data_IF_608571098383
#
_entry.id   IF_608571098383
#
_cell.length_a   1.000
_cell.length_b   1.000
_cell.length_c   1.000
_cell.angle_alpha   90.00
_cell.angle_beta   90.00
_cell.angle_gamma   90.00
#
_symmetry.space_group_name_H-M   'P 1'
#
loop_
_entity.id
_entity.type
_entity.pdbx_description
1 polymer ?
#
# COMPACT_ATOMS: atom_id res chain seq x y z
N UNK A 1 -3.17 13.31 -6.30
CA UNK A 1 -3.73 14.88 -6.09
C UNK A 1 -2.25 15.44 -6.83
N UNK A 2 -1.14 15.38 -6.47
CA UNK A 2 -0.02 15.95 -6.52
C UNK A 2 0.74 15.73 -8.56
N UNK A 3 0.07 14.84 -8.94
CA UNK A 3 0.17 14.81 -10.18
C UNK A 3 -0.56 15.34 -10.92
N UNK A 4 -1.84 16.07 -10.37
CA UNK A 4 -2.96 16.78 -11.24
C UNK A 4 -4.23 16.21 -11.07
N UNK A 5 -4.11 14.53 -10.65
CA UNK A 5 -5.53 14.25 -10.44
C UNK A 5 -6.17 15.07 -9.40
N UNK A 6 -7.48 15.24 -9.79
CA UNK A 6 -8.48 15.62 -8.95
C UNK A 6 -8.97 14.72 -7.71
N UNK A 7 -8.61 14.00 -6.79
CA UNK A 7 -8.98 13.49 -5.80
C UNK A 7 -10.01 13.60 -4.72
N UNK A 8 -11.03 12.95 -4.72
CA UNK A 8 -11.95 12.88 -3.79
C UNK A 8 -12.08 11.98 -2.57
N UNK A 9 -11.56 12.37 -1.64
CA UNK A 9 -11.94 11.83 0.04
C UNK A 9 -12.95 11.37 0.24
N UNK A 10 -13.34 10.01 0.35
CA UNK A 10 -15.08 9.95 1.40
C UNK A 10 -14.41 9.35 2.45
N UNK A 11 -15.01 10.03 3.65
CA UNK A 11 -14.81 9.95 5.08
C UNK A 11 -16.18 9.60 5.55
N UNK A 12 -15.65 9.24 6.69
CA UNK A 12 -16.69 8.98 7.98
C UNK A 12 -17.44 10.37 8.62
N UNK A 13 -18.99 10.48 8.94
CA UNK A 13 -19.32 11.65 9.64
C UNK A 13 -18.54 11.54 10.53
N UNK A 14 -18.22 12.74 11.13
CA UNK A 14 -18.27 13.52 12.68
C UNK A 14 -16.45 12.82 12.86
N UNK A 15 -16.01 11.91 12.52
CA UNK A 15 -14.94 11.00 12.77
C UNK A 15 -13.94 11.39 11.91
N UNK A 16 -14.10 11.46 10.64
CA UNK A 16 -13.50 11.28 9.86
C UNK A 16 -11.99 10.10 9.44
N UNK A 17 -11.18 10.72 8.87
CA UNK A 17 -9.93 9.57 8.64
C UNK A 17 -9.38 9.39 10.14
N UNK A 18 -8.98 8.07 10.50
CA UNK A 18 -8.29 7.68 11.56
C UNK A 18 -7.22 9.00 11.41
N UNK A 19 -6.28 9.16 10.63
CA UNK A 19 -4.95 9.44 10.68
C UNK A 19 -5.10 11.33 11.32
N UNK A 20 -6.32 11.45 11.05
CA UNK A 20 -6.79 12.59 11.84
C UNK A 20 -6.36 12.77 13.19
N UNK A 21 -6.15 11.60 13.97
CA UNK A 21 -6.04 11.51 15.45
C UNK A 21 -4.72 11.17 15.96
N UNK A 22 -4.18 11.05 14.73
CA UNK A 22 -2.62 10.21 15.72
C UNK A 22 -1.90 11.39 15.93
N UNK A 23 -1.07 11.41 16.98
CA UNK A 23 -0.47 12.05 18.13
C UNK A 23 -0.04 13.49 17.88
N UNK A 24 0.75 13.47 16.20
CA UNK A 24 1.99 14.32 15.78
C UNK A 24 0.79 14.77 15.85
N UNK A 25 1.02 16.24 16.36
CA UNK A 25 0.17 17.72 15.51
C UNK A 25 0.87 18.81 15.51
N UNK A 26 0.79 19.75 14.81
CA UNK A 26 1.31 20.98 14.48
C UNK A 26 -0.31 22.10 14.22
N UNK A 27 -0.86 22.95 15.67
CA UNK A 27 -1.88 23.59 15.34
C UNK A 27 -3.11 23.02 15.59
N UNK A 28 -3.08 22.04 16.33
CA UNK A 28 -4.43 20.72 16.59
C UNK A 28 -4.80 20.31 15.11
N UNK A 29 -3.79 20.16 14.07
CA UNK A 29 -4.29 19.09 12.88
C UNK A 29 -2.66 18.19 12.99
N UNK A 30 -3.06 16.66 12.74
CA UNK A 30 -2.09 15.82 12.49
C UNK A 30 -1.28 15.91 11.32
N UNK A 31 -0.16 15.79 11.69
CA UNK A 31 1.22 16.27 10.76
C UNK A 31 0.99 14.75 9.95
N UNK A 32 0.61 13.67 9.72
CA UNK A 32 0.67 12.73 9.17
C UNK A 32 -0.34 12.75 7.97
N UNK A 33 -1.84 13.24 8.68
CA UNK A 33 -2.87 13.54 8.03
C UNK A 33 -2.96 14.62 6.69
N UNK A 34 -1.91 15.86 7.39
CA UNK A 34 -1.64 16.83 6.21
C UNK A 34 -0.80 16.30 5.10
N UNK A 35 0.11 15.29 5.33
CA UNK A 35 1.62 14.73 4.58
C UNK A 35 0.36 14.01 3.49
N UNK A 36 -0.17 12.98 3.99
CA UNK A 36 -1.20 12.15 3.23
C UNK A 36 -2.36 12.42 2.36
N UNK A 37 -2.84 13.81 2.74
CA UNK A 37 -3.91 14.18 1.90
C UNK A 37 -4.00 15.34 1.48
N UNK A 38 -2.57 16.21 1.26
CA UNK A 38 -2.76 17.30 0.71
C UNK A 38 -3.26 17.45 -0.70
N UNK A 39 -4.07 18.72 -1.43
CA UNK A 39 -4.71 18.58 -2.63
C UNK A 39 -5.61 17.73 -2.99
N UNK A 40 -6.49 17.20 -1.64
CA UNK A 40 -7.29 16.57 -1.64
C UNK A 40 -8.74 17.15 -1.74
N UNK A 41 -9.74 16.91 -2.06
CA UNK A 41 -10.72 17.20 -1.92
C UNK A 41 -11.78 16.67 -0.85
N UNK A 42 -12.36 16.66 0.52
CA UNK A 42 -12.68 16.18 1.39
C UNK A 42 -14.55 15.65 1.17
N UNK A 43 -15.25 15.06 1.09
CA UNK A 43 -16.38 14.65 1.59
C UNK A 43 -17.25 13.78 2.85
N UNK A 44 -17.87 14.06 3.44
CA UNK A 44 -18.37 13.29 4.72
C UNK A 44 -19.68 11.93 4.47
N UNK A 45 -19.28 11.10 4.13
CA UNK A 45 -20.74 9.95 4.02
C UNK A 45 -20.94 8.85 4.80
N UNK A 46 -21.93 8.18 5.67
CA UNK A 46 -22.14 7.16 5.70
C UNK A 46 -22.27 6.11 5.13
N UNK A 47 -20.87 5.17 4.43
CA UNK A 47 -21.54 4.02 3.60
C UNK A 47 -21.99 2.53 3.83
N UNK A 48 -22.39 2.86 5.26
CA UNK A 48 -23.55 1.74 5.91
C UNK A 48 -24.84 2.28 5.26
N UNK A 49 -25.15 3.50 5.03
CA UNK A 49 -26.30 3.67 5.10
C UNK A 49 -26.66 3.70 3.62
N UNK A 50 -27.66 3.09 2.95
CA UNK A 50 -28.00 3.06 1.82
C UNK A 50 -28.39 4.19 0.92
N UNK A 51 -29.09 5.27 1.60
CA UNK A 51 -28.66 6.14 0.56
C UNK A 51 -27.25 6.86 0.45
N UNK A 52 -26.13 6.93 1.45
CA UNK A 52 -25.04 7.21 1.32
C UNK A 52 -24.06 6.62 0.43
N UNK A 53 -24.53 4.89 0.65
CA UNK A 53 -24.44 4.25 -0.86
C UNK A 53 -24.43 4.50 -2.16
N UNK A 54 -25.37 4.93 -2.22
CA UNK A 54 -25.98 5.14 -3.59
C UNK A 54 -25.71 6.68 -3.76
N UNK A 55 -25.68 7.44 -3.47
CA UNK A 55 -24.38 9.00 -3.25
C UNK A 55 -23.45 8.65 -4.18
N UNK A 56 -22.37 7.68 -3.88
CA UNK A 56 -20.98 7.44 -3.78
C UNK A 56 -21.24 6.78 -5.36
N UNK A 57 -21.92 5.20 -5.62
CA UNK A 57 -22.17 5.28 -6.96
C UNK A 57 -22.47 6.02 -7.86
N UNK A 58 -23.56 7.21 -7.32
CA UNK A 58 -23.67 8.33 -8.33
C UNK A 58 -22.75 8.82 -9.08
N UNK A 59 -21.63 9.52 -7.69
CA UNK A 59 -20.34 10.17 -7.77
C UNK A 59 -19.35 9.41 -8.96
N UNK A 60 -19.49 8.05 -8.39
CA UNK A 60 -18.54 6.88 -9.09
C UNK A 60 -18.93 7.02 -10.77
N UNK A 61 -19.80 7.57 -11.58
CA UNK A 61 -20.47 8.10 -12.68
C UNK A 61 -19.10 8.69 -13.59
N UNK A 62 -19.49 9.71 -12.39
CA UNK A 62 -18.15 11.08 -12.79
C UNK A 62 -16.13 10.72 -12.84
N UNK A 63 -16.30 9.63 -12.05
CA UNK A 63 -14.83 8.96 -11.67
C UNK A 63 -14.40 8.05 -12.93
N UNK A 64 -13.08 8.40 -12.71
CA UNK A 64 -12.61 7.63 -13.58
C UNK A 64 -11.46 6.03 -12.29
N UNK A 65 -11.19 6.60 -11.50
CA UNK A 65 -10.71 5.33 -10.31
C UNK A 65 -11.59 5.55 -9.67
N UNK A 66 -11.56 4.44 -8.70
CA UNK A 66 -11.84 4.20 -7.27
C UNK A 66 -10.99 3.34 -6.61
N UNK A 67 -10.92 3.54 -5.45
CA UNK A 67 -9.35 3.24 -5.07
C UNK A 67 -10.46 2.82 -3.59
N UNK A 68 -9.70 2.24 -2.69
CA UNK A 68 -10.14 1.61 -1.61
C UNK A 68 -9.55 0.74 -0.68
N UNK A 69 -9.01 0.76 0.93
CA UNK A 69 -8.08 -0.10 1.59
C UNK A 69 -9.09 -1.05 2.07
N UNK A 70 -10.45 -1.29 2.51
CA UNK A 70 -10.87 -2.04 2.97
C UNK A 70 -10.59 -3.37 3.51
N UNK A 71 -11.17 -4.06 4.45
CA UNK A 71 -11.11 -5.17 4.56
C UNK A 71 -11.40 -6.32 3.04
N UNK A 72 -11.33 -7.04 2.85
CA UNK A 72 -11.72 -7.84 1.31
C UNK A 72 -13.40 -8.19 1.98
N UNK A 73 -14.22 -7.52 1.24
CA UNK A 73 -15.55 -8.11 1.35
C UNK A 73 -16.66 -6.92 1.81
N UNK A 74 -15.69 -6.49 2.62
CA UNK A 74 -16.56 -5.06 3.49
C UNK A 74 -17.34 -4.21 2.36
N UNK A 75 -16.30 -3.82 1.16
CA UNK A 75 -17.42 -2.93 -0.22
C UNK A 75 -18.32 -3.47 -0.80
N UNK A 76 -18.14 -4.72 -0.79
CA UNK A 76 -19.76 -6.02 -1.30
C UNK A 76 -20.38 -5.25 -0.28
N UNK A 77 -20.31 -5.45 0.81
CA UNK A 77 -21.51 -5.57 1.78
C UNK A 77 -21.99 -4.35 1.78
N UNK A 78 -21.68 -3.22 1.56
CA UNK A 78 -21.82 -2.09 1.37
C UNK A 78 -22.93 -1.75 0.19
N UNK A 79 -23.08 -2.85 -1.05
CA UNK A 79 -22.93 -2.37 -2.57
C UNK A 79 -21.78 -1.54 -3.28
N UNK A 80 -20.48 -1.70 -3.15
CA UNK A 80 -19.46 -0.65 -3.46
C UNK A 80 -18.74 -1.19 -4.06
N UNK A 81 -18.90 -2.75 -4.23
CA UNK A 81 -18.19 -3.45 -4.70
C UNK A 81 -17.40 -3.09 -6.48
N UNK A 82 -16.62 -3.53 -7.16
CA UNK A 82 -16.32 -4.06 -8.23
C UNK A 82 -17.32 -3.87 -9.09
N UNK A 83 -18.17 -4.98 -8.91
CA UNK A 83 -19.69 -4.95 -9.36
C UNK A 83 -20.43 -4.13 -10.25
N UNK A 84 -20.96 -3.68 -8.38
CA UNK A 84 -21.78 -2.34 -8.32
C UNK A 84 -21.06 -1.27 -9.32
N UNK A 85 -20.26 -0.43 -9.18
CA UNK A 85 -19.02 0.30 -9.85
C UNK A 85 -19.38 -0.03 -11.33
N UNK A 86 -18.94 -1.01 -11.71
CA UNK A 86 -19.20 -1.30 -13.17
C UNK A 86 -20.08 -1.85 -13.68
N UNK A 87 -21.47 -1.59 -13.06
CA UNK A 87 -22.85 -1.70 -13.31
C UNK A 87 -23.77 -0.17 -13.61
N UNK A 88 -23.10 1.32 -13.25
CA UNK A 88 -23.03 2.27 -13.42
C UNK A 88 -22.16 2.55 -14.41
N UNK A 89 -20.83 2.22 -14.22
CA UNK A 89 -19.67 2.98 -15.20
C UNK A 89 -19.05 1.75 -15.99
N UNK A 90 -19.30 1.22 -17.06
CA UNK A 90 -18.92 -0.33 -17.41
C UNK A 90 -17.19 0.00 -17.58
N UNK A 91 -16.37 1.00 -17.59
CA UNK A 91 -15.27 1.85 -18.19
C UNK A 91 -14.16 2.22 -17.11
N UNK A 92 -14.91 1.33 -15.79
CA UNK A 92 -14.35 2.03 -14.40
C UNK A 92 -12.88 1.17 -13.89
N UNK A 93 -12.22 2.10 -13.23
CA UNK A 93 -11.01 1.25 -12.86
C UNK A 93 -11.57 0.71 -11.44
N UNK A 94 -11.28 -0.29 -10.93
CA UNK A 94 -11.37 -0.21 -9.20
C UNK A 94 -9.79 -0.99 -8.70
N UNK A 95 -9.36 -0.21 -7.78
CA UNK A 95 -7.98 -0.43 -7.31
C UNK A 95 -8.46 -0.50 -6.04
N UNK A 96 -8.35 -2.34 -5.30
CA UNK A 96 -8.44 -2.56 -4.02
C UNK A 96 -7.13 -2.57 -3.67
N UNK A 97 -6.52 -2.55 -2.17
CA UNK A 97 -5.50 -2.32 -1.43
C UNK A 97 -5.83 -3.34 -0.36
N UNK A 98 -5.17 -4.46 0.19
CA UNK A 98 -5.44 -5.29 1.15
C UNK A 98 -4.07 -5.89 1.65
N UNK A 99 -4.07 -6.52 2.57
CA UNK A 99 -2.62 -7.03 3.18
C UNK A 99 -2.38 -7.97 2.69
N UNK A 100 -3.14 -9.36 2.65
CA UNK A 100 -2.82 -10.33 1.81
C UNK A 100 -3.98 -10.36 0.24
N UNK A 101 -4.53 -9.76 -0.43
CA UNK A 101 -5.39 -9.63 -1.71
C UNK A 101 -6.79 -10.07 -1.51
N UNK A 102 -7.50 -9.84 -2.80
CA UNK A 102 -9.11 -10.48 -2.63
C UNK A 102 -9.44 -11.57 -2.36
N UNK A 103 -8.64 -12.38 -2.79
CA UNK A 103 -8.37 -14.15 -2.81
C UNK A 103 -7.19 -14.69 -2.32
N UNK A 104 -7.38 -16.47 -2.14
CA UNK A 104 -6.58 -16.82 -1.05
C UNK A 104 -6.42 -16.76 0.00
N UNK A 105 -6.00 -18.21 0.66
CA UNK A 105 -6.47 -18.27 2.20
C UNK A 105 -6.15 -17.19 3.10
N UNK A 106 -5.07 -16.24 2.76
CA UNK A 106 -5.35 -15.17 3.58
C UNK A 106 -5.88 -13.74 3.73
N UNK A 107 -6.73 -13.87 2.90
CA UNK A 107 -7.59 -12.86 1.93
C UNK A 107 -8.81 -12.25 3.37
N UNK A 108 -8.95 -12.86 4.10
CA UNK A 108 -10.19 -12.39 5.31
C UNK A 108 -9.28 -12.07 6.81
N UNK A 109 -7.69 -12.74 6.55
CA UNK A 109 -6.96 -12.36 8.02
C UNK A 109 -6.94 -10.76 8.30
N UNK A 110 -6.76 -10.25 8.96
CA UNK A 110 -6.48 -8.56 9.31
C UNK A 110 -4.89 -8.54 9.07
N UNK A 111 -4.70 -7.57 8.59
CA UNK A 111 -3.01 -7.20 8.05
C UNK A 111 -2.91 -5.75 8.67
N UNK A 112 -1.66 -5.01 8.83
CA UNK A 112 -1.73 -4.06 8.80
C UNK A 112 -0.13 -4.42 8.19
N UNK A 113 0.72 -2.61 8.33
CA UNK A 113 2.01 -3.03 7.36
C UNK A 113 3.00 -4.16 8.22
N UNK A 114 3.23 -4.21 9.65
CA UNK A 114 4.04 -5.08 10.63
C UNK A 114 3.42 -6.73 10.38
N UNK A 115 2.36 -6.76 9.80
CA UNK A 115 1.99 -7.97 9.48
C UNK A 115 2.38 -8.55 7.54
N UNK A 116 1.90 -7.64 6.99
CA UNK A 116 2.56 -7.77 5.43
C UNK A 116 4.56 -8.00 5.91
N UNK A 117 5.44 -7.09 6.61
CA UNK A 117 6.05 -7.30 6.54
C UNK A 117 7.05 -8.44 6.89
N UNK A 118 6.23 -9.31 7.87
CA UNK A 118 6.45 -10.38 8.62
C UNK A 118 6.32 -11.64 7.60
N UNK A 119 5.27 -11.59 6.83
CA UNK A 119 4.91 -12.88 6.00
C UNK A 119 5.69 -12.95 4.41
N UNK A 120 6.22 -11.48 4.32
CA UNK A 120 6.84 -11.65 2.93
C UNK A 120 8.45 -11.83 3.09
N UNK A 121 8.94 -11.79 4.35
CA UNK A 121 9.95 -12.56 4.74
C UNK A 121 11.23 -11.38 4.99
N UNK A 122 10.58 -10.12 4.49
CA UNK A 122 11.61 -8.81 4.65
C UNK A 122 12.47 -8.38 6.09
N UNK A 123 11.49 -8.91 6.95
CA UNK A 123 11.80 -8.76 8.83
C UNK A 123 13.11 -9.73 8.44
N UNK A 124 12.64 -11.17 8.06
CA UNK A 124 14.21 -12.10 8.19
C UNK A 124 15.35 -11.99 7.60
N UNK A 125 15.29 -11.04 6.68
CA UNK A 125 16.47 -10.41 5.92
C UNK A 125 16.83 -9.44 6.46
N UNK A 126 16.33 -8.63 7.57
CA UNK A 126 17.01 -7.50 7.92
C UNK A 126 17.38 -6.97 9.39
N UNK A 127 18.43 -6.61 9.74
CA UNK A 127 18.80 -7.14 10.86
C UNK A 127 20.06 -7.27 10.89
N UNK A 128 21.07 -7.54 11.88
CA UNK A 128 21.96 -8.13 12.33
C UNK A 128 22.04 -9.48 12.09
N UNK A 129 23.56 -10.22 11.86
CA UNK A 129 23.56 -11.77 11.27
C UNK A 129 23.03 -12.46 12.17
N UNK A 130 23.44 -12.48 13.50
CA UNK A 130 23.11 -13.47 14.59
C UNK A 130 21.88 -12.82 15.47
N UNK A 131 20.96 -11.68 14.97
CA UNK A 131 20.09 -11.03 15.72
C UNK A 131 18.86 -11.36 15.41
N UNK A 132 17.86 -10.77 16.00
CA UNK A 132 15.82 -11.06 15.77
C UNK A 132 15.98 -10.68 14.46
N UNK A 133 14.81 -10.89 13.94
CA UNK A 133 14.33 -10.12 12.64
C UNK A 133 13.66 -8.47 13.14
N UNK A 134 14.32 -7.89 12.11
CA UNK A 134 13.94 -6.73 12.70
C UNK A 134 12.86 -6.02 11.42
N UNK A 135 11.76 -5.28 11.89
CA UNK A 135 10.79 -4.19 11.30
C UNK A 135 11.07 -3.23 10.09
N UNK A 136 11.20 -2.61 9.42
CA UNK A 136 11.66 -1.66 9.11
C UNK A 136 11.14 -0.63 9.71
N UNK A 137 11.84 0.62 10.07
CA UNK A 137 11.44 1.65 10.45
C UNK A 137 10.46 2.85 9.87
N UNK A 138 10.06 2.08 8.72
CA UNK A 138 8.75 2.95 8.09
C UNK A 138 7.74 2.15 7.81
N UNK A 139 6.88 2.44 7.48
CA UNK A 139 5.96 1.90 7.26
C UNK A 139 5.82 1.51 5.89
N UNK A 140 6.45 0.46 5.51
CA UNK A 140 7.48 0.10 4.16
C UNK A 140 6.11 -0.34 3.09
N UNK A 141 5.08 -1.25 3.90
CA UNK A 141 4.51 -1.63 2.54
C UNK A 141 3.08 -0.99 2.43
N UNK A 142 2.19 0.44 3.41
CA UNK A 142 1.57 0.88 2.47
C UNK A 142 2.57 1.58 1.28
N UNK A 143 3.55 2.29 1.82
CA UNK A 143 4.56 3.14 0.91
C UNK A 143 4.35 2.10 -0.53
N UNK A 144 4.92 1.30 -0.15
CA UNK A 144 5.40 -0.30 -2.00
C UNK A 144 3.96 -0.03 -2.45
N UNK A 145 2.77 -0.78 -1.79
CA UNK A 145 1.66 -1.11 -2.16
C UNK A 145 1.20 0.00 -2.84
N UNK A 146 1.16 1.41 -2.62
CA UNK A 146 0.64 2.66 -2.58
C UNK A 146 1.10 2.84 -4.03
N UNK A 147 2.34 3.06 -3.78
CA UNK A 147 3.34 3.01 -5.38
C UNK A 147 3.19 1.94 -6.73
N UNK A 148 2.87 0.87 -6.57
CA UNK A 148 2.21 -0.26 -7.07
C UNK A 148 1.20 0.07 -7.50
N UNK A 149 0.22 0.08 -6.58
CA UNK A 149 -1.25 0.62 -7.03
C UNK A 149 -1.08 1.79 -7.95
N UNK A 150 -0.68 2.79 -7.84
CA UNK A 150 -0.43 4.13 -8.45
C UNK A 150 -0.11 3.43 -9.85
N UNK A 151 1.11 2.71 -10.31
CA UNK A 151 1.77 1.83 -11.65
C UNK A 151 0.41 1.25 -12.47
N UNK A 152 0.35 0.59 -11.48
CA UNK A 152 -1.20 -0.69 -12.21
C UNK A 152 -2.52 0.52 -12.45
N UNK A 153 -2.88 1.54 -11.58
CA UNK A 153 -3.96 2.23 -12.10
C UNK A 153 -3.42 2.81 -13.59
N UNK A 154 -2.31 3.32 -13.45
CA UNK A 154 -2.00 4.27 -15.19
C UNK A 154 -1.65 3.26 -16.09
N UNK A 155 -1.66 1.89 -15.94
CA UNK A 155 -1.56 1.25 -16.99
C UNK A 155 -3.26 0.12 -17.47
N UNK A 156 -4.00 0.83 -16.11
CA UNK A 156 -4.97 0.01 -16.28
C UNK A 156 -5.84 1.14 -16.80
N UNK A 157 -5.07 3.05 -17.36
CA UNK A 157 -5.91 3.86 -17.65
C UNK A 157 -5.75 3.76 -18.89
N UNK A 158 -4.04 3.76 -19.64
CA UNK A 158 -3.37 3.58 -20.89
C UNK A 158 -4.27 2.34 -21.74
N UNK A 159 -4.69 1.29 -21.05
CA UNK A 159 -5.19 0.04 -21.24
C UNK A 159 -6.69 0.65 -21.79
N UNK A 160 -7.57 1.55 -21.09
CA UNK A 160 -8.77 1.69 -20.74
C UNK A 160 -8.90 2.62 -22.01
N UNK A 161 -7.74 3.78 -22.26
CA UNK A 161 -7.23 4.86 -23.65
C UNK A 161 -7.81 3.86 -24.93
N UNK A 162 -6.87 2.67 -24.83
CA UNK A 162 -6.98 1.92 -25.64
C UNK A 162 -8.37 1.24 -26.59
N UNK A 163 -8.61 0.92 -25.43
CA UNK A 163 -10.04 -0.07 -26.01
C UNK A 163 -11.25 0.21 -25.21
N UNK A 164 -11.49 1.41 -24.36
CA UNK A 164 -12.36 1.42 -23.77
C UNK A 164 -12.89 0.34 -22.03
N UNK A 165 -12.24 -0.09 -22.24
CA UNK A 165 -12.61 -1.64 -21.27
C UNK A 165 -11.40 -0.61 -19.94
N UNK A 166 -12.57 -0.55 -18.39
CA UNK A 166 -12.38 -0.82 -16.99
C UNK A 166 -11.73 -2.38 -16.63
N UNK A 167 -11.27 -2.07 -15.38
CA UNK A 167 -10.85 -3.24 -14.73
C UNK A 167 -10.89 -3.18 -13.52
N UNK A 168 -10.39 -4.45 -12.53
CA UNK A 168 -10.28 -4.41 -10.85
C UNK A 168 -8.80 -4.85 -11.26
N UNK A 169 -8.20 -4.25 -9.74
CA UNK A 169 -6.86 -4.22 -9.67
C UNK A 169 -6.70 -4.48 -8.02
N UNK A 170 -6.36 -5.90 -7.69
CA UNK A 170 -5.96 -6.15 -6.68
C UNK A 170 -4.53 -5.98 -6.04
N UNK A 171 -4.10 -5.22 -4.72
CA UNK A 171 -3.17 -5.14 -4.61
C UNK A 171 -2.91 -5.74 -3.16
N UNK A 172 -1.71 -6.68 -3.10
CA UNK A 172 -1.89 -7.67 -1.82
C UNK A 172 -0.52 -6.50 -1.23
N UNK A 173 -0.60 -6.12 0.09
CA UNK A 173 0.67 -5.35 0.27
C UNK A 173 1.85 -6.66 0.89
N UNK A 174 1.59 -7.69 1.11
CA UNK A 174 2.29 -8.60 1.13
C UNK A 174 3.22 -8.89 0.00
N UNK A 175 2.40 -9.21 -1.41
CA UNK A 175 2.91 -9.88 -2.42
C UNK A 175 3.93 -8.64 -2.71
N UNK A 176 3.55 -7.60 -2.52
CA UNK A 176 4.67 -6.24 -3.26
C UNK A 176 5.77 -6.22 -2.44
N UNK A 177 5.98 -6.47 -1.06
CA UNK A 177 7.00 -6.77 -0.59
C UNK A 177 7.53 -7.99 -0.80
N UNK A 178 6.96 -9.29 -0.90
CA UNK A 178 7.66 -10.70 -1.35
C UNK A 178 8.51 -10.24 -2.75
N UNK A 179 7.69 -9.23 -3.76
CA UNK A 179 8.37 -9.37 -4.55
C UNK A 179 9.59 -8.65 -4.96
N UNK A 180 9.93 -8.09 -3.93
CA UNK A 180 11.70 -7.34 -3.73
C UNK A 180 12.49 -8.23 -3.02
N UNK A 181 12.08 -10.06 -2.84
CA UNK A 181 12.67 -10.63 -2.15
C UNK A 181 13.67 -11.28 -3.12
N UNK A 182 15.03 -11.66 -2.85
CA UNK A 182 15.75 -12.54 -3.63
C UNK A 182 15.65 -14.19 -3.72
N UNK A 183 14.40 -14.11 -3.58
CA UNK A 183 13.11 -15.93 -3.76
C UNK A 183 14.39 -16.36 -5.10
N UNK A 184 14.64 -15.98 -6.31
CA UNK A 184 15.48 -16.49 -7.52
C UNK A 184 16.66 -17.22 -6.87
N UNK A 185 17.26 -16.57 -5.67
CA UNK A 185 18.44 -16.99 -5.23
C UNK A 185 18.41 -18.49 -4.34
N UNK A 186 17.40 -18.54 -3.85
CA UNK A 186 16.97 -19.37 -2.66
C UNK A 186 15.97 -20.59 -3.89
N UNK A 187 15.36 -20.17 -4.83
CA UNK A 187 15.27 -21.42 -5.77
C UNK A 187 16.57 -21.71 -6.99
N UNK A 188 17.28 -21.12 -6.59
CA UNK A 188 18.53 -21.64 -7.89
C UNK A 188 19.62 -22.35 -7.01
N UNK A 189 19.73 -21.95 -5.77
CA UNK A 189 20.73 -22.75 -4.85
C UNK A 189 20.45 -23.28 -3.44
N UNK A 190 19.07 -23.23 -3.11
CA UNK A 190 18.38 -23.86 -2.16
C UNK A 190 19.14 -22.88 -0.21
N UNK A 191 19.51 -21.85 -0.44
CA UNK A 191 19.87 -21.05 0.42
C UNK A 191 18.73 -20.08 0.63
N UNK A 192 18.45 -20.30 2.22
CA UNK A 192 17.14 -19.20 2.33
C UNK A 192 18.11 -17.62 2.49
N UNK A 193 17.55 -16.80 1.80
CA UNK A 193 17.98 -15.08 2.05
C UNK A 193 18.90 -14.96 3.69
N UNK A 194 19.07 -14.66 4.47
CA UNK A 194 19.43 -14.54 5.89
C UNK A 194 19.64 -13.31 6.20
N UNK A 195 19.54 -12.55 7.38
CA UNK A 195 20.17 -11.12 7.73
C UNK A 195 21.78 -11.15 7.35
N UNK A 196 22.04 -10.26 6.88
CA UNK A 196 23.63 -9.99 6.40
C UNK A 196 24.32 -8.64 7.51
N UNK A 197 23.41 -7.68 8.13
CA UNK A 197 23.44 -6.39 8.84
C UNK A 197 23.81 -5.57 7.85
N UNK A 198 25.08 -4.84 8.43
CA UNK A 198 25.37 -3.40 7.28
C UNK A 198 26.35 -3.99 6.19
N UNK A 199 26.38 -5.30 5.59
CA UNK A 199 27.19 -5.65 4.78
C UNK A 199 26.92 -6.44 4.42
N UNK A 200 27.59 -6.35 2.46
CA UNK A 200 27.18 -7.11 1.47
C UNK A 200 27.88 -8.70 1.70
N UNK A 201 27.14 -9.57 1.44
CA UNK A 201 28.19 -10.99 0.98
C UNK A 201 28.65 -10.79 -0.18
N UNK A 202 28.09 -9.79 -1.46
CA UNK A 202 28.66 -10.41 -2.22
C UNK A 202 29.78 -9.62 -3.05
N UNK A 203 29.99 -8.43 -2.15
CA UNK A 203 30.88 -7.30 -2.66
C UNK A 203 31.91 -6.69 -1.45
N UNK A 204 32.77 -6.39 -1.47
CA UNK A 204 33.99 -5.96 -0.13
C UNK A 204 34.70 -4.86 -1.44
N UNK A 205 35.05 -3.94 -0.42
CA UNK A 205 34.43 -3.12 1.03
C UNK A 205 32.86 -2.58 0.48
N UNK A 206 31.52 -3.30 0.78
CA UNK A 206 30.48 -2.78 0.73
C UNK A 206 29.80 -2.90 2.37
N UNK A 207 28.91 -1.85 2.66
CA UNK A 207 28.78 -1.62 3.66
C UNK A 207 29.08 -0.56 4.55
N UNK A 208 28.77 -0.83 5.70
CA UNK A 208 28.24 0.43 7.07
C UNK A 208 29.56 0.43 8.41
N UNK A 209 30.56 0.96 8.23
CA UNK A 209 31.88 0.57 8.77
C UNK A 209 31.71 1.23 9.55
N UNK A 210 32.24 1.00 11.13
CA UNK A 210 32.18 2.33 12.86
C UNK A 210 33.58 2.72 12.46
N UNK A 211 33.64 4.18 12.44
CA UNK A 211 34.73 5.13 13.45
C UNK A 211 35.12 5.14 14.10
N UNK A 212 36.19 6.24 14.38
CA UNK A 212 36.73 6.03 16.04
C UNK A 212 35.85 6.79 16.67
N UNK A 213 34.70 7.99 16.56
CA UNK A 213 34.46 8.52 17.26
C UNK A 213 32.97 7.95 17.11
N UNK A 214 32.36 6.78 16.53
CA UNK A 214 30.84 6.54 16.89
C UNK A 214 30.01 7.07 15.53
N UNK A 215 31.16 7.46 14.50
CA UNK A 215 31.32 7.92 13.13
C UNK A 215 30.53 6.37 12.78
N UNK A 216 30.05 6.62 11.54
CA UNK A 216 29.98 5.81 10.41
C UNK A 216 30.38 6.12 9.24
N UNK A 217 30.90 5.32 8.28
CA UNK A 217 30.92 5.56 6.91
C UNK A 217 30.26 4.62 6.20
N UNK A 218 29.59 4.76 5.60
CA UNK A 218 29.04 3.66 4.10
C UNK A 218 30.47 4.10 2.97
N UNK A 219 31.11 2.85 2.57
CA UNK A 219 31.21 2.07 1.77
C UNK A 219 30.33 1.84 0.48
N UNK A 220 30.68 1.86 -1.09
CA UNK A 220 29.94 0.95 -2.01
C UNK A 220 31.00 1.08 -2.83
N UNK A 221 31.79 0.06 -2.60
CA UNK A 221 32.87 -0.59 -3.92
C UNK A 221 32.19 -1.45 -4.54
N UNK A 222 32.51 -1.55 -5.92
CA UNK A 222 32.75 -2.55 -6.96
C UNK A 222 33.91 -2.68 -7.54
#
# INVERSE_FOLDING_TARGET
ADLGAEVIKVELPVEGDDTRRLANSIQGYSTQFMWNNRGKKSITVDLKDPDGAAAILELGKTCDIVFETMKPGSMKKMGLDYEAFKAVKPDIIYCSISAFGQTGPKAKDPGFDILAQACSGIMDMTGERNGPPVKSGVIISDFISGKDAFGACMVALFHRFRTGEGQMIDVAMQQCLASMNPFLEQATNGKDPHRQGNHSAGSAPYGVFKGPKDEYLVIAAH
#
